data_IF_153203854484
#
_entry.id   IF_153203854484
#
_cell.length_a   1.000
_cell.length_b   1.000
_cell.length_c   1.000
_cell.angle_alpha   90.00
_cell.angle_beta   90.00
_cell.angle_gamma   90.00
#
_symmetry.space_group_name_H-M   'P 1'
#
loop_
_entity.id
_entity.type
_entity.pdbx_description
1 polymer ?
#
# COMPACT_ATOMS: atom_id res chain seq x y z
N UNK A 1 -7.41 -14.49 -3.99
CA UNK A 1 -6.80 -14.90 -6.07
C UNK A 1 -7.30 -16.37 -6.52
N UNK A 2 -7.14 -15.75 -7.36
CA UNK A 2 -8.33 -17.15 -8.65
C UNK A 2 -6.97 -17.31 -8.95
N UNK A 3 -6.76 -18.91 -9.14
CA UNK A 3 -5.82 -19.85 -9.75
C UNK A 3 -6.55 -20.43 -11.06
N UNK A 4 -6.66 -19.73 -12.17
CA UNK A 4 -7.60 -20.22 -13.06
C UNK A 4 -6.35 -21.13 -13.84
N UNK A 5 -7.19 -21.21 -15.00
CA UNK A 5 -7.31 -21.82 -16.11
C UNK A 5 -6.57 -23.10 -16.31
N UNK A 6 -6.67 -23.97 -14.75
CA UNK A 6 -6.42 -25.33 -15.27
C UNK A 6 -7.12 -25.80 -14.28
N UNK A 7 -8.82 -25.70 -14.11
CA UNK A 7 -9.44 -26.01 -13.52
C UNK A 7 -9.47 -26.28 -11.78
N UNK A 8 -9.69 -24.99 -11.24
CA UNK A 8 -8.76 -25.56 -9.70
C UNK A 8 -9.35 -24.93 -8.86
N UNK A 9 -9.02 -24.95 -7.85
CA UNK A 9 -9.78 -25.21 -6.51
C UNK A 9 -9.77 -23.68 -5.87
N UNK A 10 -10.99 -23.19 -5.94
CA UNK A 10 -11.33 -21.94 -5.24
C UNK A 10 -10.15 -21.55 -3.81
N UNK A 11 -9.87 -21.06 -3.36
CA UNK A 11 -9.21 -21.18 -2.12
C UNK A 11 -10.25 -19.84 -1.26
N UNK A 12 -10.50 -20.88 0.16
CA UNK A 12 -11.94 -20.74 0.35
C UNK A 12 -11.10 -19.76 2.10
N UNK A 13 -9.93 -20.06 2.68
CA UNK A 13 -9.73 -19.42 3.36
C UNK A 13 -8.03 -18.98 3.84
N UNK A 14 -7.52 -18.11 3.99
CA UNK A 14 -6.04 -17.80 4.74
C UNK A 14 -6.33 -17.32 6.15
N UNK A 15 -5.30 -18.06 6.95
CA UNK A 15 -4.97 -17.75 8.04
C UNK A 15 -3.90 -17.88 8.69
N UNK A 16 -2.94 -17.01 8.95
CA UNK A 16 -1.52 -17.03 9.21
C UNK A 16 -1.46 -16.97 11.14
N UNK A 17 -0.82 -17.96 11.26
CA UNK A 17 0.39 -18.37 12.68
C UNK A 17 1.32 -18.07 12.96
N UNK A 18 1.63 -16.84 13.18
CA UNK A 18 3.16 -16.89 13.47
C UNK A 18 3.61 -16.37 11.77
N UNK A 19 4.33 -17.58 11.76
CA UNK A 19 5.28 -17.77 10.70
C UNK A 19 4.80 -19.25 9.30
N UNK A 20 3.86 -19.60 10.08
CA UNK A 20 2.65 -20.78 9.43
C UNK A 20 1.84 -20.15 8.40
N UNK A 21 1.38 -20.29 7.59
CA UNK A 21 0.34 -20.30 6.64
C UNK A 21 -0.17 -21.19 6.23
N UNK A 22 -1.86 -21.08 6.53
CA UNK A 22 -2.74 -22.41 6.40
C UNK A 22 -3.68 -21.85 5.52
N UNK A 23 -3.32 -22.50 4.10
CA UNK A 23 -4.73 -22.46 2.89
C UNK A 23 -5.48 -23.53 3.14
N UNK A 24 -6.98 -22.86 3.12
CA UNK A 24 -7.54 -24.03 2.74
C UNK A 24 -8.15 -23.50 1.69
N UNK A 25 -8.59 -24.85 0.58
CA UNK A 25 -9.08 -25.56 -0.55
C UNK A 25 -9.87 -25.71 -1.07
N UNK A 26 -11.24 -25.69 -1.27
CA UNK A 26 -12.57 -26.01 -1.90
C UNK A 26 -12.45 -27.22 -2.84
N UNK A 27 -11.97 -28.37 -2.40
CA UNK A 27 -11.96 -29.79 -3.23
C UNK A 27 -13.37 -30.39 -3.88
N UNK A 28 -13.69 -30.51 -5.14
CA UNK A 28 -14.77 -31.62 -5.23
C UNK A 28 -14.61 -33.32 -4.87
N UNK A 29 -15.43 -33.30 -4.16
CA UNK A 29 -15.45 -34.83 -3.42
C UNK A 29 -15.29 -35.98 -4.34
N UNK A 30 -15.38 -35.68 -5.43
CA UNK A 30 -14.20 -36.55 -6.70
C UNK A 30 -13.01 -36.61 -6.10
N UNK A 31 -12.52 -35.63 -6.49
CA UNK A 31 -10.91 -35.16 -6.38
C UNK A 31 -9.87 -35.56 -5.55
N UNK A 32 -10.90 -35.98 -4.14
CA UNK A 32 -10.18 -35.56 -2.86
C UNK A 32 -9.09 -36.48 -2.38
N UNK A 33 -9.21 -37.74 -3.47
CA UNK A 33 -8.44 -38.60 -3.30
C UNK A 33 -7.00 -38.72 -4.47
N UNK A 34 -7.11 -37.59 -5.11
CA UNK A 34 -6.08 -37.16 -5.83
C UNK A 34 -4.57 -36.88 -5.59
N UNK A 35 -3.83 -36.50 -6.37
CA UNK A 35 -3.22 -35.52 -5.78
C UNK A 35 -2.81 -34.33 -6.60
N UNK A 36 -2.93 -33.53 -5.79
CA UNK A 36 -2.42 -31.79 -6.43
C UNK A 36 -1.05 -31.12 -6.56
N UNK A 37 -0.83 -30.20 -7.40
CA UNK A 37 0.60 -29.27 -6.91
C UNK A 37 -0.07 -27.84 -6.54
N UNK A 38 0.48 -27.59 -5.73
CA UNK A 38 0.36 -26.08 -5.28
C UNK A 38 1.52 -25.14 -5.79
N UNK A 39 1.47 -24.45 -6.16
CA UNK A 39 2.17 -23.58 -6.97
C UNK A 39 2.47 -22.08 -6.60
N UNK A 40 3.18 -21.74 -5.79
CA UNK A 40 2.88 -20.25 -4.94
C UNK A 40 3.97 -19.43 -5.72
N UNK A 41 3.66 -18.07 -6.38
CA UNK A 41 4.84 -18.01 -7.72
C UNK A 41 5.60 -16.58 -6.66
N UNK A 42 5.12 -16.19 -5.70
CA UNK A 42 5.40 -15.33 -4.46
C UNK A 42 4.63 -15.13 -3.11
N UNK A 43 5.44 -14.82 -2.05
CA UNK A 43 4.80 -14.17 -1.26
C UNK A 43 5.16 -13.01 -0.59
N UNK A 44 4.36 -12.44 -0.36
CA UNK A 44 4.70 -10.27 0.15
C UNK A 44 4.94 -10.61 1.60
N UNK A 45 5.45 -10.33 2.12
CA UNK A 45 5.64 -9.69 3.58
C UNK A 45 5.66 -8.58 3.88
N UNK A 46 5.21 -7.73 4.58
CA UNK A 46 5.33 -6.51 5.25
C UNK A 46 6.89 -6.48 6.20
N UNK A 47 7.11 -5.48 6.04
CA UNK A 47 8.71 -5.32 6.61
C UNK A 47 8.17 -4.92 8.22
N UNK A 48 8.54 -5.55 9.33
CA UNK A 48 8.49 -5.51 10.89
C UNK A 48 8.45 -3.99 11.30
N UNK A 49 9.28 -2.92 10.14
CA UNK A 49 9.66 -1.90 10.94
C UNK A 49 8.97 -0.93 9.99
N UNK A 50 8.58 0.39 10.44
CA UNK A 50 8.16 1.15 9.82
C UNK A 50 9.37 2.49 10.43
N UNK A 51 9.26 3.17 9.54
CA UNK A 51 9.77 4.79 9.31
C UNK A 51 9.40 5.34 11.13
N UNK A 52 10.53 6.57 11.36
CA UNK A 52 9.51 7.46 11.54
C UNK A 52 8.93 8.57 11.29
N UNK A 53 7.91 8.84 11.80
CA UNK A 53 7.15 9.76 11.45
C UNK A 53 7.31 11.17 10.49
N UNK A 54 7.65 11.49 9.78
CA UNK A 54 7.61 13.08 8.79
C UNK A 54 6.65 13.51 8.45
N UNK A 55 6.94 15.29 8.65
CA UNK A 55 5.58 15.72 8.59
C UNK A 55 6.03 16.74 7.68
N UNK A 56 5.11 16.78 6.44
CA UNK A 56 5.53 17.50 5.52
C UNK A 56 4.29 18.82 5.07
N UNK A 57 5.12 20.06 4.74
CA UNK A 57 4.32 21.44 4.59
C UNK A 57 2.97 20.86 3.52
N UNK A 58 1.57 21.25 3.48
CA UNK A 58 0.76 21.58 2.58
C UNK A 58 1.05 22.93 1.39
N UNK A 59 1.71 22.93 0.51
CA UNK A 59 1.83 23.96 -0.47
C UNK A 59 0.84 24.60 -0.88
N UNK A 60 1.15 25.82 -1.64
CA UNK A 60 0.23 26.57 -1.90
C UNK A 60 0.11 25.91 -3.44
N UNK A 61 1.00 25.47 -4.08
CA UNK A 61 0.95 24.89 -5.50
C UNK A 61 1.73 23.78 -5.71
N UNK A 62 3.31 24.49 -5.15
CA UNK A 62 4.91 23.17 -5.40
C UNK A 62 5.50 23.69 -4.39
N UNK A 63 5.96 22.53 -4.14
CA UNK A 63 7.27 22.81 -2.86
C UNK A 63 8.49 22.19 -3.23
N UNK A 64 9.28 22.08 -3.38
CA UNK A 64 10.47 21.30 -3.91
C UNK A 64 11.06 20.52 -2.24
N UNK A 65 11.65 19.95 -1.93
CA UNK A 65 11.88 18.78 -0.63
C UNK A 65 13.42 18.07 -1.13
N UNK A 66 14.01 18.03 0.16
CA UNK A 66 15.03 17.05 -0.01
C UNK A 66 15.37 16.18 1.52
N UNK A 67 13.60 15.95 1.63
CA UNK A 67 13.86 14.63 3.06
C UNK A 67 14.41 13.16 2.36
N UNK A 68 15.02 12.49 3.23
CA UNK A 68 15.48 11.07 3.13
C UNK A 68 14.87 10.70 4.29
N UNK A 69 13.66 9.64 4.34
CA UNK A 69 13.48 8.88 5.20
C UNK A 69 13.20 7.44 5.22
N UNK A 70 14.68 6.84 6.44
CA UNK A 70 15.22 5.35 6.23
C UNK A 70 14.30 4.60 6.97
N UNK A 71 14.22 3.32 6.93
CA UNK A 71 13.48 1.94 7.54
C UNK A 71 14.94 0.78 6.89
N UNK A 72 14.64 -0.09 8.01
CA UNK A 72 15.66 -1.09 8.22
C UNK A 72 16.44 -1.69 6.81
N UNK A 73 15.41 -1.66 5.72
CA UNK A 73 15.73 -2.11 4.28
C UNK A 73 16.01 -1.48 3.35
N UNK A 74 15.59 -0.51 3.40
CA UNK A 74 15.58 0.79 2.16
C UNK A 74 14.93 2.48 2.98
N UNK A 75 14.93 3.31 2.35
CA UNK A 75 14.49 4.70 2.22
C UNK A 75 13.98 5.36 0.94
N UNK A 76 12.65 6.24 1.55
CA UNK A 76 12.25 7.28 0.86
C UNK A 76 12.87 8.10 0.49
N UNK A 77 13.37 9.11 -0.70
CA UNK A 77 13.61 10.10 -0.59
C UNK A 77 12.35 11.09 -1.42
N UNK A 78 11.69 12.04 -0.56
CA UNK A 78 11.04 12.85 -1.12
C UNK A 78 11.58 14.45 -1.76
N UNK A 79 10.72 14.26 -3.33
CA UNK A 79 11.86 15.32 -4.39
C UNK A 79 10.85 16.49 -4.11
N UNK A 80 9.66 16.45 -3.82
CA UNK A 80 8.93 17.46 -3.70
C UNK A 80 7.70 17.07 -3.61
N UNK A 81 6.31 18.22 -3.19
CA UNK A 81 4.95 17.85 -2.79
C UNK A 81 4.08 19.24 -3.79
N UNK A 82 3.23 18.74 -4.48
CA UNK A 82 1.78 19.51 -5.33
C UNK A 82 0.70 19.48 -4.58
N UNK A 83 0.35 20.49 -4.47
CA UNK A 83 -1.22 20.70 -4.16
C UNK A 83 -1.60 20.15 -5.65
N UNK A 84 -2.51 19.62 -5.05
CA UNK A 84 -3.60 18.98 -6.38
C UNK A 84 -4.70 19.68 -6.35
N UNK A 85 -5.82 19.81 -7.68
CA UNK A 85 -7.29 20.02 -7.67
C UNK A 85 -8.42 18.97 -6.28
N UNK A 86 -9.22 19.23 -6.01
CA UNK A 86 -10.17 18.62 -5.06
C UNK A 86 -10.18 17.22 -5.89
N UNK A 87 -10.29 16.22 -5.61
CA UNK A 87 -10.28 15.03 -6.06
C UNK A 87 -11.21 14.30 -5.79
N UNK A 88 -12.38 13.96 -6.63
CA UNK A 88 -13.64 13.42 -6.44
C UNK A 88 -13.79 12.19 -6.45
N UNK A 89 -14.44 11.57 -4.83
CA UNK A 89 -14.30 10.14 -4.86
C UNK A 89 -15.66 9.81 -4.09
N UNK A 90 -15.85 8.46 -4.82
CA UNK A 90 -17.14 8.02 -4.96
C UNK A 90 -17.13 6.89 -3.85
N UNK A 91 -17.94 6.61 -3.00
CA UNK A 91 -18.18 5.84 -1.74
C UNK A 91 -19.22 5.46 -1.85
N UNK A 92 -19.82 4.63 -1.23
CA UNK A 92 -21.42 3.91 -0.72
C UNK A 92 -21.39 4.47 0.78
N UNK A 93 -22.76 5.11 1.04
CA UNK A 93 -23.32 5.02 2.07
C UNK A 93 -22.83 3.61 3.21
N UNK A 94 -23.52 3.63 4.37
CA UNK A 94 -24.23 2.37 4.97
C UNK A 94 -25.20 1.75 4.61
N UNK A 95 -26.14 2.33 3.57
CA UNK A 95 -27.01 2.02 3.18
C UNK A 95 -27.16 1.83 2.18
N UNK A 96 -25.93 1.52 1.01
CA UNK A 96 -25.42 1.19 -0.50
C UNK A 96 -25.93 2.34 -1.33
N UNK A 97 -26.17 3.83 -1.07
CA UNK A 97 -26.15 4.80 -1.77
C UNK A 97 -25.04 5.21 -2.32
N UNK A 98 -24.85 5.46 -3.71
CA UNK A 98 -23.80 6.15 -3.50
C UNK A 98 -22.90 7.69 -3.19
N UNK A 99 -22.34 8.25 -2.50
CA UNK A 99 -21.54 9.10 -2.30
C UNK A 99 -20.28 9.70 -2.97
N UNK A 100 -20.68 10.71 -3.60
CA UNK A 100 -19.46 11.58 -3.93
C UNK A 100 -18.89 12.47 -3.07
N UNK A 101 -17.97 12.63 -3.22
CA UNK A 101 -17.26 14.15 -2.33
C UNK A 101 -15.95 14.08 -2.87
N UNK A 102 -16.13 15.40 -2.88
CA UNK A 102 -14.74 16.42 -3.34
C UNK A 102 -13.75 16.10 -1.71
N UNK A 103 -12.77 15.78 -2.14
CA UNK A 103 -11.44 15.94 -1.09
C UNK A 103 -9.77 16.55 -1.57
N UNK A 104 -9.48 17.62 -0.84
CA UNK A 104 -8.21 18.09 -1.29
C UNK A 104 -7.01 16.91 -1.18
N UNK A 105 -5.88 16.82 -1.80
CA UNK A 105 -5.03 15.93 -1.89
C UNK A 105 -3.98 17.03 -2.47
N UNK A 106 -2.77 15.85 -2.31
CA UNK A 106 -1.45 16.33 -2.49
C UNK A 106 -0.53 15.14 -3.29
N UNK A 107 0.04 15.29 -4.39
CA UNK A 107 0.58 14.76 -4.81
C UNK A 107 2.52 14.68 -4.48
N UNK A 108 2.35 13.66 -4.02
CA UNK A 108 4.39 13.74 -3.45
C UNK A 108 5.16 12.64 -4.57
N UNK A 109 6.12 13.84 -5.26
CA UNK A 109 7.16 13.15 -5.63
C UNK A 109 8.42 12.38 -4.80
N UNK A 110 8.89 10.80 -4.89
CA UNK A 110 9.26 10.10 -4.56
C UNK A 110 10.63 9.51 -5.21
N UNK A 111 11.67 9.30 -4.59
CA UNK A 111 12.70 8.11 -5.18
C UNK A 111 12.66 7.00 -4.05
N UNK A 112 11.87 5.81 -4.27
CA UNK A 112 12.10 4.72 -3.37
C UNK A 112 13.52 3.65 -3.74
N UNK A 113 14.06 3.86 -2.89
CA UNK A 113 15.82 2.96 -2.64
C UNK A 113 15.21 1.92 -1.78
N UNK A 114 15.58 0.71 -2.23
CA UNK A 114 16.25 -0.55 -1.42
C UNK A 114 17.52 -1.29 -1.82
N UNK A 115 18.10 -1.47 -0.59
CA UNK A 115 18.96 -2.30 -0.50
C UNK A 115 19.50 -3.27 -1.29
N UNK A 116 20.08 -3.73 -2.43
CA UNK A 116 20.19 -5.15 -2.59
C UNK A 116 19.87 -6.06 -1.68
N UNK A 117 19.42 -7.19 -1.65
CA UNK A 117 18.97 -8.23 -0.74
C UNK A 117 18.01 -9.20 -1.41
N UNK A 118 18.42 -10.58 -0.90
CA UNK A 118 17.45 -11.72 -1.69
C UNK A 118 16.15 -11.53 -1.88
N UNK A 119 15.47 -10.29 -1.50
CA UNK A 119 14.10 -9.82 -1.46
C UNK A 119 13.69 -8.88 -2.07
N UNK A 120 13.12 -8.44 -3.13
CA UNK A 120 12.84 -7.49 -3.33
C UNK A 120 11.38 -6.58 -2.73
N UNK A 121 11.70 -5.35 -2.86
CA UNK A 121 10.28 -4.59 -2.30
C UNK A 121 9.37 -4.73 -3.45
N UNK A 122 8.44 -4.51 -3.43
CA UNK A 122 7.16 -4.63 -4.56
C UNK A 122 6.23 -3.56 -4.27
N UNK A 123 6.79 -2.92 -3.39
CA UNK A 123 5.84 -1.26 -3.52
C UNK A 123 6.16 -1.19 -1.49
N UNK A 124 5.27 0.49 -1.71
CA UNK A 124 5.43 0.91 -0.39
C UNK A 124 4.18 1.15 0.22
N UNK A 125 4.24 1.17 1.39
CA UNK A 125 3.25 0.99 2.73
C UNK A 125 3.41 2.78 3.19
N UNK A 126 2.23 3.50 2.90
CA UNK A 126 2.63 4.92 3.25
C UNK A 126 1.39 5.00 4.19
N UNK A 127 1.58 5.29 5.53
CA UNK A 127 0.64 5.63 7.10
C UNK A 127 0.38 7.08 7.09
N UNK A 128 -1.08 7.81 7.00
CA UNK A 128 -0.83 9.23 6.47
C UNK A 128 -1.67 9.09 8.54
N UNK A 129 -1.10 10.18 9.33
CA UNK A 129 -1.86 10.52 10.57
C UNK A 129 -3.13 11.43 10.37
N UNK A 130 -4.18 10.79 10.88
CA UNK A 130 -5.53 11.66 10.55
C UNK A 130 -5.63 12.25 12.05
N UNK A 131 -6.99 14.02 12.16
CA UNK A 131 -6.61 14.88 12.87
C UNK A 131 -7.05 13.74 14.44
N UNK A 132 -7.93 12.92 14.74
CA UNK A 132 -7.84 12.11 15.72
C UNK A 132 -6.68 10.60 15.92
N UNK A 133 -5.58 11.35 15.73
CA UNK A 133 -4.78 10.80 16.24
C UNK A 133 -4.41 8.96 15.77
N UNK A 134 -5.41 8.56 15.19
CA UNK A 134 -5.63 7.45 13.93
C UNK A 134 -4.81 7.26 12.32
N UNK A 135 -4.22 6.16 12.27
CA UNK A 135 -3.09 5.98 11.16
C UNK A 135 -4.47 5.23 9.99
N UNK A 136 -4.19 6.06 8.77
CA UNK A 136 -4.95 5.61 7.55
C UNK A 136 -3.83 4.95 6.52
N UNK A 137 -4.05 3.49 5.74
CA UNK A 137 -2.47 3.02 5.29
C UNK A 137 -3.20 2.63 4.23
N UNK A 138 -2.29 3.25 3.01
CA UNK A 138 -2.55 2.93 1.55
C UNK A 138 -1.04 2.26 1.31
N UNK A 139 -1.51 1.61 0.07
CA UNK A 139 -0.04 0.41 -0.60
C UNK A 139 0.03 1.63 -2.00
N UNK A 140 1.19 1.56 -2.31
CA UNK A 140 1.24 2.07 -3.92
C UNK A 140 2.55 0.99 -4.21
N UNK A 141 2.02 0.56 -5.07
CA UNK A 141 2.95 -0.48 -6.05
C UNK A 141 4.39 -0.72 -6.80
N UNK A 142 5.09 -0.58 -7.02
CA UNK A 142 6.42 -0.20 -7.30
C UNK A 142 6.09 -0.69 -9.26
N UNK A 143 6.47 0.17 -9.99
CA UNK A 143 5.77 -0.20 -11.76
C UNK A 143 6.97 -1.59 -12.20
N UNK A 144 6.55 -2.28 -13.33
CA UNK A 144 7.23 -3.36 -14.06
C UNK A 144 9.29 -3.33 -13.41
N UNK A 145 9.21 -1.80 -13.56
CA UNK A 145 10.84 -1.67 -13.23
C UNK A 145 11.48 -2.13 -12.03
N UNK A 146 10.36 -1.60 -11.00
CA UNK A 146 10.25 -1.76 -9.75
C UNK A 146 10.82 -0.38 -9.21
N UNK A 147 10.13 1.06 -10.07
CA UNK A 147 10.27 2.50 -9.60
C UNK A 147 8.95 2.91 -9.30
N UNK A 148 8.89 3.34 -7.96
CA UNK A 148 7.50 4.49 -7.38
C UNK A 148 8.41 5.78 -7.75
N UNK A 149 7.77 6.66 -8.21
CA UNK A 149 8.24 7.88 -8.94
C UNK A 149 7.23 9.20 -7.90
N UNK A 150 6.01 8.69 -7.46
CA UNK A 150 5.05 9.30 -6.87
C UNK A 150 3.59 8.45 -6.01
N UNK A 151 3.06 9.27 -5.43
CA UNK A 151 1.78 9.13 -5.01
C UNK A 151 0.99 10.60 -4.40
N UNK A 152 -0.44 10.35 -4.38
CA UNK A 152 -1.29 10.74 -3.93
C UNK A 152 -1.57 10.75 -2.94
N UNK A 153 -1.75 11.95 -1.71
CA UNK A 153 -2.19 11.49 -0.08
C UNK A 153 -3.74 12.42 0.06
N UNK A 154 -4.56 12.00 0.46
CA UNK A 154 -6.08 12.93 0.43
C UNK A 154 -5.51 13.94 1.94
N UNK A 155 -6.00 15.00 2.24
CA UNK A 155 -5.86 15.49 3.58
C UNK A 155 -7.03 16.33 4.22
N UNK A 156 -7.43 16.79 5.26
CA UNK A 156 -8.58 17.10 5.63
C UNK A 156 -8.63 19.05 5.33
N UNK A 157 -9.21 19.57 5.13
CA UNK A 157 -9.73 20.59 4.68
C UNK A 157 -9.48 21.62 5.50
N UNK A 158 -8.45 22.73 5.47
CA UNK A 158 -7.66 23.17 6.43
C UNK A 158 -6.47 22.94 6.58
N UNK A 159 -5.94 21.59 6.83
CA UNK A 159 -4.52 21.37 7.26
C UNK A 159 -3.61 22.10 6.04
N UNK A 160 -2.79 22.43 6.78
CA UNK A 160 -1.03 22.80 6.40
C UNK A 160 -0.32 21.91 6.61
N UNK A 161 -0.70 20.60 6.64
CA UNK A 161 0.72 19.78 7.19
C UNK A 161 -0.19 18.56 6.87
N UNK A 162 1.39 17.45 6.28
CA UNK A 162 0.81 16.37 6.36
C UNK A 162 1.58 15.17 7.09
N UNK A 163 1.46 14.23 8.21
CA UNK A 163 2.65 13.89 8.54
C UNK A 163 2.39 12.05 7.99
N UNK A 164 3.42 11.66 7.88
CA UNK A 164 3.64 10.39 6.98
C UNK A 164 4.53 9.31 7.66
N UNK A 165 4.34 7.71 8.03
CA UNK A 165 5.17 6.88 7.75
C UNK A 165 5.34 5.89 6.85
N UNK A 166 6.45 5.35 6.74
CA UNK A 166 6.41 4.74 5.39
C UNK A 166 7.09 2.86 5.91
N UNK A 167 6.51 2.01 5.19
CA UNK A 167 6.95 0.62 5.41
C UNK A 167 7.17 -0.04 4.26
N UNK A 168 8.20 -0.51 4.02
CA UNK A 168 8.77 -1.38 2.53
C UNK A 168 7.42 -3.38 2.35
N UNK A 169 7.06 -2.83 1.20
CA UNK A 169 6.11 -4.20 0.98
C UNK A 169 6.40 -5.15 -0.04
#
# INVERSE_FOLDING_TARGET
PYWDNMGHYRLSDIKQYGRRLRCLFDVPQEEQNGSFRIHIPGITFLNSEESEPVTLPVPEDYKELEETIPWKDGSVRILGITRMKPQTIESEDGQGNAKVTERPAVYIDVEAVHEERELALKGLLCQRKLRWGRWERERYDFDEKGVLSGFRIFYEEGDTEVTLKFQGA
#
